data_IF_635509817235
#
_entry.id   IF_635509817235
#
_cell.length_a   1.000
_cell.length_b   1.000
_cell.length_c   1.000
_cell.angle_alpha   90.00
_cell.angle_beta   90.00
_cell.angle_gamma   90.00
#
_symmetry.space_group_name_H-M   'P 1'
#
loop_
_entity.id
_entity.type
_entity.pdbx_description
1 polymer ?
#
# COMPACT_ATOMS: atom_id res chain seq x y z
N UNK A 1 -45.34 9.33 48.73
CA UNK A 1 -45.01 9.34 47.18
C UNK A 1 -43.20 10.36 46.87
N UNK A 2 -43.26 11.04 47.43
CA UNK A 2 -42.29 12.42 46.85
C UNK A 2 -40.89 11.88 47.45
N UNK A 3 -40.95 11.47 48.36
CA UNK A 3 -39.24 10.83 48.78
C UNK A 3 -38.92 9.85 48.38
N UNK A 4 -39.85 9.20 47.94
CA UNK A 4 -39.70 7.29 47.24
C UNK A 4 -38.58 7.60 46.07
N UNK A 5 -39.66 8.30 45.49
CA UNK A 5 -39.17 9.16 43.72
C UNK A 5 -37.91 9.21 43.53
N UNK A 6 -37.60 10.55 44.56
CA UNK A 6 -36.44 11.21 44.28
C UNK A 6 -35.02 10.64 44.92
N UNK A 7 -35.52 9.14 45.67
CA UNK A 7 -34.31 8.31 45.79
C UNK A 7 -34.23 7.19 44.63
N UNK A 8 -35.15 7.02 43.70
CA UNK A 8 -35.04 6.73 42.47
C UNK A 8 -34.41 7.43 41.25
N UNK A 9 -34.06 8.32 41.60
CA UNK A 9 -33.47 9.31 40.35
C UNK A 9 -31.83 9.33 40.82
N UNK A 10 -31.96 9.60 42.25
CA UNK A 10 -30.59 9.79 43.11
C UNK A 10 -29.95 8.37 42.25
N UNK A 11 -30.51 6.95 42.45
CA UNK A 11 -30.09 5.69 42.31
C UNK A 11 -29.31 5.70 40.91
N UNK A 12 -30.33 5.68 39.98
CA UNK A 12 -30.43 6.67 38.21
C UNK A 12 -29.13 6.91 37.84
N UNK A 13 -29.18 8.07 38.42
CA UNK A 13 -28.18 9.29 38.46
C UNK A 13 -26.77 8.46 38.63
N UNK A 14 -26.52 8.04 40.18
CA UNK A 14 -25.20 7.15 40.37
C UNK A 14 -25.00 6.18 39.50
N UNK A 15 -26.17 5.24 39.13
CA UNK A 15 -26.05 3.96 37.82
C UNK A 15 -25.19 4.54 36.77
N UNK A 16 -25.77 5.90 36.45
CA UNK A 16 -25.40 6.31 34.55
C UNK A 16 -23.94 6.92 34.74
N UNK A 17 -23.97 7.37 36.08
CA UNK A 17 -22.17 8.51 36.47
C UNK A 17 -21.12 7.31 36.56
N UNK A 18 -21.44 6.01 37.16
CA UNK A 18 -20.80 5.39 37.08
C UNK A 18 -20.79 4.36 35.97
N UNK A 19 -22.02 4.08 35.29
CA UNK A 19 -21.59 3.49 33.69
C UNK A 19 -20.94 4.41 32.58
N UNK A 20 -20.61 5.64 32.62
CA UNK A 20 -20.31 6.41 31.90
C UNK A 20 -18.79 7.05 33.00
N UNK A 21 -19.02 6.65 33.91
CA UNK A 21 -17.03 7.14 34.51
C UNK A 21 -16.59 5.67 34.33
N UNK A 22 -16.89 4.25 34.45
CA UNK A 22 -16.52 3.00 33.81
C UNK A 22 -16.01 3.09 32.39
N UNK A 23 -16.95 3.52 31.64
CA UNK A 23 -16.73 3.65 29.95
C UNK A 23 -15.29 4.70 29.58
N UNK A 24 -15.30 5.66 30.65
CA UNK A 24 -14.14 6.70 30.31
C UNK A 24 -13.20 6.11 31.39
N UNK A 25 -13.27 5.47 32.34
CA UNK A 25 -11.88 4.48 33.45
C UNK A 25 -11.06 3.40 32.48
N UNK A 26 -12.40 2.80 31.98
CA UNK A 26 -11.46 1.56 30.95
C UNK A 26 -11.62 1.99 29.42
N UNK A 27 -11.04 3.32 29.20
CA UNK A 27 -10.70 3.89 27.65
C UNK A 27 -8.78 3.11 27.89
N UNK A 28 -8.50 1.85 26.87
CA UNK A 28 -7.25 1.95 27.16
C UNK A 28 -6.63 3.29 26.77
N UNK A 29 -5.79 3.10 27.24
CA UNK A 29 -4.76 4.27 27.80
C UNK A 29 -4.22 4.97 26.09
N UNK A 30 -4.08 6.17 25.73
CA UNK A 30 -3.57 6.13 24.13
C UNK A 30 -2.08 5.68 24.28
N UNK A 31 -1.78 3.97 24.15
CA UNK A 31 -0.41 3.29 23.96
C UNK A 31 -0.19 4.18 22.69
N UNK A 32 1.20 4.62 22.54
CA UNK A 32 1.89 5.21 21.59
C UNK A 32 1.55 4.75 20.34
N UNK A 33 0.91 5.08 19.17
CA UNK A 33 0.72 3.67 17.93
C UNK A 33 1.90 3.73 17.32
N UNK A 34 2.72 2.57 17.11
CA UNK A 34 4.10 2.37 16.74
C UNK A 34 3.96 2.99 15.65
N UNK A 35 5.52 3.58 15.46
CA UNK A 35 5.69 4.50 13.96
C UNK A 35 5.60 4.03 12.81
N UNK A 36 4.74 4.05 12.17
CA UNK A 36 4.59 3.56 10.68
C UNK A 36 5.85 3.53 10.14
N UNK A 37 6.17 2.80 9.00
CA UNK A 37 7.39 2.80 8.28
C UNK A 37 7.35 4.27 7.47
N UNK A 38 8.29 4.88 7.48
CA UNK A 38 8.30 5.61 6.62
C UNK A 38 7.50 5.64 5.16
N UNK A 39 7.27 6.84 4.74
CA UNK A 39 6.51 6.35 3.30
C UNK A 39 7.87 6.39 2.30
N UNK A 40 7.51 5.60 1.51
CA UNK A 40 8.29 6.62 0.28
C UNK A 40 7.94 8.31 0.34
N UNK A 41 9.25 8.57 0.24
CA UNK A 41 9.25 9.75 0.84
C UNK A 41 10.30 10.83 -0.71
N UNK A 42 9.61 11.65 -0.99
CA UNK A 42 10.69 12.38 -2.71
C UNK A 42 11.81 12.90 -1.67
N UNK A 43 12.01 13.09 -0.27
CA UNK A 43 13.24 13.45 0.51
C UNK A 43 14.28 12.10 0.54
N UNK A 44 13.96 10.75 0.46
CA UNK A 44 14.82 10.04 0.74
C UNK A 44 15.52 9.25 -0.53
N UNK A 45 14.93 10.04 -1.28
CA UNK A 45 16.41 10.63 -2.72
C UNK A 45 17.75 10.91 -2.85
N UNK A 46 18.14 11.56 -1.46
CA UNK A 46 19.58 12.09 -1.79
C UNK A 46 20.67 11.24 -0.63
N UNK A 47 20.41 9.77 -0.38
CA UNK A 47 21.19 9.35 0.33
C UNK A 47 21.37 7.55 -0.59
N UNK A 48 21.64 8.00 -1.75
CA UNK A 48 21.84 6.54 -2.73
C UNK A 48 23.08 6.28 -2.49
N UNK A 49 23.67 5.45 -2.76
CA UNK A 49 25.36 5.35 -2.50
C UNK A 49 25.74 5.62 -4.11
N UNK A 50 26.65 6.40 -4.32
CA UNK A 50 27.46 7.02 -5.64
C UNK A 50 27.69 5.25 -6.74
N UNK A 51 27.26 5.57 -7.84
CA UNK A 51 27.53 4.37 -8.78
C UNK A 51 29.14 3.48 -8.55
N UNK A 52 29.06 2.21 -8.02
CA UNK A 52 30.66 2.30 -8.33
C UNK A 52 30.60 2.01 -10.02
N UNK A 53 31.64 3.09 -9.96
CA UNK A 53 32.31 2.90 -11.17
C UNK A 53 33.52 1.83 -11.67
N UNK A 54 33.17 0.61 -12.14
CA UNK A 54 34.02 -0.33 -12.46
C UNK A 54 35.13 -0.01 -13.67
N UNK A 55 36.19 0.57 -13.34
CA UNK A 55 37.22 0.57 -14.08
C UNK A 55 37.50 -1.30 -15.22
N UNK A 56 37.78 -0.71 -16.46
CA UNK A 56 37.13 -1.76 -17.27
C UNK A 56 38.70 -2.31 -17.35
N UNK A 57 39.07 -3.59 -18.15
CA UNK A 57 39.64 -4.51 -19.26
C UNK A 57 39.24 -4.87 -20.49
N UNK A 58 40.09 -4.29 -21.40
CA UNK A 58 39.48 -5.08 -22.82
C UNK A 58 39.55 -6.41 -23.00
N UNK A 59 38.63 -6.61 -24.00
CA UNK A 59 38.02 -7.82 -24.64
C UNK A 59 37.50 -8.35 -25.54
N UNK A 60 37.85 -8.35 -27.07
CA UNK A 60 37.11 -8.12 -28.02
C UNK A 60 36.70 -9.27 -28.98
N UNK A 61 35.27 -9.23 -28.94
CA UNK A 61 34.43 -10.50 -29.79
C UNK A 61 33.44 -9.54 -29.87
N UNK A 62 33.17 -9.47 -32.35
CA UNK A 62 32.06 -9.02 -32.08
C UNK A 62 30.83 -10.17 -32.04
N UNK A 63 29.58 -10.11 -32.24
CA UNK A 63 28.73 -10.29 -33.23
C UNK A 63 27.25 -9.58 -33.13
N UNK A 64 26.84 -9.27 -34.98
CA UNK A 64 25.76 -8.58 -35.02
C UNK A 64 24.32 -8.93 -34.55
N UNK A 65 23.70 -8.30 -33.66
CA UNK A 65 22.09 -8.77 -34.06
C UNK A 65 21.19 -7.56 -33.83
N UNK A 66 20.28 -7.42 -34.90
CA UNK A 66 19.61 -5.84 -35.55
C UNK A 66 18.82 -5.47 -34.27
N UNK A 67 18.97 -4.19 -33.94
CA UNK A 67 17.99 -3.58 -33.76
C UNK A 67 16.66 -3.45 -34.64
N UNK A 68 15.39 -3.91 -34.10
CA UNK A 68 13.87 -3.65 -34.56
C UNK A 68 13.09 -3.11 -33.55
N UNK A 69 13.04 -1.54 -34.09
CA UNK A 69 12.18 -0.49 -33.46
C UNK A 69 10.75 -1.21 -33.54
N UNK A 70 9.94 -1.41 -32.98
CA UNK A 70 8.51 -1.42 -33.10
C UNK A 70 7.55 0.10 -32.42
N UNK A 71 7.17 0.76 -33.22
CA UNK A 71 6.66 1.89 -33.27
C UNK A 71 5.16 1.31 -32.50
N UNK A 72 4.64 2.32 -32.15
CA UNK A 72 2.96 2.36 -31.26
C UNK A 72 1.88 2.63 -32.40
N UNK A 73 0.77 1.84 -31.73
CA UNK A 73 -0.46 1.69 -31.85
C UNK A 73 -1.27 0.35 -32.42
N UNK A 74 -1.56 0.45 -30.91
CA UNK A 74 -2.97 -0.89 -30.49
C UNK A 74 -3.14 -0.74 -29.01
N UNK A 75 -4.77 -1.06 -28.63
CA UNK A 75 -4.51 -1.09 -27.13
C UNK A 75 -3.86 -2.54 -27.21
N UNK A 76 -2.90 -2.56 -26.03
CA UNK A 76 -1.84 -3.43 -26.26
C UNK A 76 -2.53 -4.33 -25.31
N UNK A 77 -2.72 -5.82 -26.07
CA UNK A 77 -3.52 -7.03 -25.86
C UNK A 77 -2.56 -7.33 -24.33
N UNK A 78 -3.48 -7.56 -23.25
CA UNK A 78 -2.63 -7.67 -21.90
C UNK A 78 -2.81 -8.64 -21.90
N UNK A 79 -1.31 -9.89 -21.99
CA UNK A 79 -1.13 -11.32 -21.96
C UNK A 79 -2.66 -11.62 -20.28
N UNK A 80 -3.08 -12.56 -20.94
CA UNK A 80 -3.90 -13.28 -19.56
C UNK A 80 -2.91 -13.71 -18.87
N UNK A 81 -3.67 -13.28 -16.77
CA UNK A 81 -2.63 -13.72 -15.82
C UNK A 81 -1.74 -12.57 -15.57
N UNK A 82 -1.93 -11.71 -16.42
CA UNK A 82 -1.13 -10.25 -15.80
C UNK A 82 -2.36 -9.05 -15.43
N UNK A 83 -3.51 -9.00 -15.24
CA UNK A 83 -4.31 -7.92 -14.30
C UNK A 83 -4.43 -8.27 -13.10
N UNK A 84 -3.86 -7.79 -12.70
CA UNK A 84 -4.47 -7.75 -10.40
C UNK A 84 -6.12 -6.97 -10.30
N UNK A 85 -6.52 -7.94 -10.12
CA UNK A 85 -8.42 -7.06 -9.96
C UNK A 85 -8.13 -7.46 -8.66
N UNK A 86 -8.40 -5.72 -8.25
CA UNK A 86 -9.41 -5.69 -6.89
C UNK A 86 -10.32 -4.96 -6.63
N UNK A 87 -11.50 -5.79 -5.66
CA UNK A 87 -12.69 -5.19 -5.75
C UNK A 87 -12.31 -4.56 -4.30
N UNK A 88 -12.67 -3.12 -3.86
CA UNK A 88 -12.46 -2.81 -2.71
C UNK A 88 -13.94 -2.53 -2.20
N UNK A 89 -13.83 -2.18 -1.22
CA UNK A 89 -14.89 -2.25 -0.31
C UNK A 89 -14.82 -1.05 1.24
N UNK A 90 -15.82 -0.31 1.89
CA UNK A 90 -15.63 0.48 2.89
C UNK A 90 -16.54 1.55 2.91
N UNK A 91 -15.84 2.85 3.24
CA UNK A 91 -16.45 3.68 2.91
C UNK A 91 -17.16 4.10 1.57
N UNK A 92 -15.75 3.47 0.82
CA UNK A 92 -16.14 3.82 -0.96
C UNK A 92 -16.58 2.38 -1.27
N UNK A 93 -16.51 2.14 -2.61
CA UNK A 93 -16.50 0.44 -3.08
C UNK A 93 -16.44 0.83 -4.27
N UNK A 94 -15.67 -0.08 -5.16
CA UNK A 94 -15.51 -0.29 -6.70
C UNK A 94 -14.71 -1.32 -6.94
N UNK A 95 -13.89 -1.37 -8.46
CA UNK A 95 -13.05 -2.26 -8.79
C UNK A 95 -11.76 -1.40 -9.42
N UNK A 96 -10.89 -1.72 -8.79
CA UNK A 96 -9.49 -1.52 -9.88
C UNK A 96 -8.66 -2.55 -10.77
N UNK A 97 -8.59 -2.38 -11.64
CA UNK A 97 -7.84 -3.36 -12.33
C UNK A 97 -6.89 -2.58 -13.12
N UNK A 98 -5.15 -3.24 -12.58
CA UNK A 98 -3.51 -3.21 -12.68
C UNK A 98 -3.29 -3.74 -13.24
N UNK A 99 -2.80 -3.83 -14.53
CA UNK A 99 -1.89 -4.26 -15.04
C UNK A 99 -0.36 -4.17 -14.65
N UNK A 100 -0.27 -5.66 -14.62
CA UNK A 100 1.06 -6.37 -14.08
C UNK A 100 2.59 -5.78 -14.65
N UNK A 101 3.40 -5.41 -14.89
CA UNK A 101 4.60 -5.06 -15.63
C UNK A 101 6.18 -6.01 -15.13
N UNK A 102 5.35 -7.79 -15.48
CA UNK A 102 6.53 -8.22 -14.85
C UNK A 102 8.20 -8.63 -16.21
N UNK A 103 7.82 -7.28 -17.08
CA UNK A 103 8.97 -6.81 -18.15
C UNK A 103 10.19 -5.95 -17.19
N UNK A 104 9.70 -5.21 -16.33
CA UNK A 104 10.14 -4.04 -15.20
C UNK A 104 10.45 -4.79 -14.06
N UNK A 105 9.55 -5.42 -13.58
CA UNK A 105 9.76 -6.14 -12.33
C UNK A 105 9.37 -7.63 -12.04
N UNK A 106 10.07 -8.33 -12.69
CA UNK A 106 9.65 -10.13 -12.53
C UNK A 106 9.37 -10.55 -11.18
N UNK A 107 10.21 -10.16 -10.54
CA UNK A 107 10.36 -11.14 -9.23
C UNK A 107 9.13 -10.43 -8.23
N UNK A 108 9.31 -9.19 -8.33
CA UNK A 108 7.99 -8.77 -7.48
C UNK A 108 6.47 -8.57 -8.39
N UNK A 109 6.15 -8.71 -9.21
CA UNK A 109 5.09 -9.25 -10.10
C UNK A 109 4.70 -10.77 -9.80
N UNK A 110 6.10 -11.61 -9.89
CA UNK A 110 5.48 -12.91 -9.20
C UNK A 110 4.72 -12.96 -7.77
N UNK A 111 5.98 -12.32 -6.86
CA UNK A 111 5.00 -12.05 -5.65
C UNK A 111 4.30 -11.76 -5.27
N UNK A 112 3.43 -10.63 -6.00
CA UNK A 112 2.47 -10.11 -5.80
C UNK A 112 1.37 -11.04 -6.44
N UNK A 113 1.46 -12.15 -7.59
CA UNK A 113 0.96 -13.02 -8.51
C UNK A 113 0.58 -14.14 -7.00
N UNK A 114 1.43 -14.60 -6.51
CA UNK A 114 1.50 -15.29 -5.38
C UNK A 114 0.53 -14.69 -4.24
N UNK A 115 1.24 -13.97 -3.39
CA UNK A 115 -0.11 -13.53 -2.63
C UNK A 115 -1.42 -13.54 -2.95
N UNK A 116 -1.68 -12.59 -4.59
CA UNK A 116 -3.13 -12.80 -4.61
C UNK A 116 -3.52 -13.87 -4.77
N UNK A 117 -2.86 -14.87 -5.41
CA UNK A 117 -3.66 -16.12 -5.78
C UNK A 117 -4.00 -17.11 -4.73
N UNK A 118 -3.07 -16.90 -3.55
CA UNK A 118 -3.09 -17.61 -2.15
C UNK A 118 -3.87 -16.65 -1.36
N UNK A 119 -4.86 -15.59 -1.78
CA UNK A 119 -5.99 -15.00 -1.13
C UNK A 119 -5.77 -14.14 0.03
N UNK A 120 -4.29 -13.70 -0.11
CA UNK A 120 -3.98 -13.34 1.33
C UNK A 120 -4.01 -12.10 1.32
N UNK A 121 -4.47 -11.01 0.52
CA UNK A 121 -4.89 -9.78 0.40
C UNK A 121 -6.60 -9.43 0.70
N UNK A 122 -7.17 -10.77 0.67
CA UNK A 122 -8.71 -10.42 1.32
C UNK A 122 -8.58 -9.67 2.28
N UNK A 123 -9.65 -8.86 2.44
CA UNK A 123 -9.40 -7.98 3.95
C UNK A 123 -8.70 -7.16 3.99
N UNK A 124 -7.19 -6.85 3.49
CA UNK A 124 -6.23 -5.79 3.28
C UNK A 124 -6.67 -4.99 3.41
N UNK A 125 -6.49 -3.65 4.38
CA UNK A 125 -6.82 -2.21 4.19
C UNK A 125 -5.85 -1.47 3.70
N UNK A 126 -6.53 -0.38 3.08
CA UNK A 126 -5.39 0.76 2.34
C UNK A 126 -5.18 1.19 3.92
N UNK A 127 -4.40 1.06 5.25
CA UNK A 127 -3.69 1.57 6.08
C UNK A 127 -3.37 2.83 6.46
N UNK A 128 -2.48 3.67 4.91
CA UNK A 128 -1.83 4.54 4.60
C UNK A 128 -1.96 5.25 3.29
N UNK A 129 -2.58 6.23 3.61
CA UNK A 129 -3.37 7.02 2.15
C UNK A 129 -3.14 8.53 2.57
N UNK A 130 -2.29 9.26 1.68
CA UNK A 130 -2.04 10.87 1.54
C UNK A 130 -2.61 11.21 0.50
N UNK A 131 -3.53 12.31 0.79
CA UNK A 131 -3.95 13.06 -0.36
C UNK A 131 -2.56 13.61 -1.13
N UNK A 132 -3.04 13.81 -2.55
CA UNK A 132 -1.97 14.20 -3.47
C UNK A 132 -0.67 13.54 -3.80
N UNK A 133 -1.14 11.99 -3.06
CA UNK A 133 0.59 11.42 -3.20
C UNK A 133 0.45 10.08 -3.48
N UNK A 134 -0.44 9.36 -2.51
CA UNK A 134 -0.81 7.94 -3.01
C UNK A 134 -1.46 7.15 -1.90
N UNK A 135 -1.96 5.68 -2.31
CA UNK A 135 -2.76 5.02 -1.33
C UNK A 135 -1.88 3.91 -0.87
N UNK A 136 -1.74 3.81 0.10
CA UNK A 136 -0.69 2.04 0.41
C UNK A 136 -1.76 1.10 1.02
N UNK A 137 -1.32 -0.05 0.95
CA UNK A 137 -1.96 -1.27 1.05
C UNK A 137 -1.02 -2.43 1.09
N UNK A 138 -1.77 -3.71 0.95
CA UNK A 138 -0.73 -4.89 1.30
C UNK A 138 -0.03 -5.29 2.12
N UNK A 139 -0.56 -4.96 3.32
CA UNK A 139 0.11 -5.39 5.03
C UNK A 139 -0.30 -6.50 5.47
N UNK A 140 -0.51 -8.21 4.84
CA UNK A 140 -1.03 -8.67 5.20
C UNK A 140 -1.01 -9.77 6.47
N UNK A 141 -0.37 -8.97 7.21
CA UNK A 141 0.24 -9.29 8.83
C UNK A 141 -0.30 -8.64 9.89
N UNK A 142 -0.43 -7.34 9.40
CA UNK A 142 -1.27 -6.07 10.34
C UNK A 142 -2.18 -5.60 10.02
N UNK A 143 -2.30 -5.41 8.56
CA UNK A 143 -3.35 -4.40 8.31
C UNK A 143 -4.57 -5.21 7.62
N UNK A 144 -5.59 -5.59 8.82
CA UNK A 144 -6.15 -6.60 8.64
C UNK A 144 -7.99 -6.09 8.42
N UNK A 145 -8.84 -5.84 8.16
CA UNK A 145 -9.96 -5.50 8.12
C UNK A 145 -10.59 -6.16 9.67
N UNK A 146 -10.96 -5.74 10.58
CA UNK A 146 -11.62 -5.96 11.62
C UNK A 146 -10.51 -6.63 12.81
N UNK A 147 -9.03 -6.51 12.46
CA UNK A 147 -8.29 -6.74 13.39
C UNK A 147 -7.48 -5.93 13.97
N UNK A 148 -6.64 -5.84 15.29
CA UNK A 148 -5.93 -4.45 15.74
C UNK A 148 -5.31 -4.29 14.64
N UNK A 149 -5.38 -3.16 14.07
CA UNK A 149 -4.33 -2.67 12.68
C UNK A 149 -3.51 -1.31 13.90
N UNK A 150 -2.92 -1.45 15.17
CA UNK A 150 -2.48 -0.25 15.55
C UNK A 150 -0.51 -0.62 15.19
N UNK A 151 -0.35 -1.98 14.19
CA UNK A 151 0.48 -2.35 13.80
C UNK A 151 0.82 -2.41 12.05
N UNK A 152 -0.47 -2.13 11.46
CA UNK A 152 -0.56 -1.36 10.29
C UNK A 152 0.51 -0.96 9.67
N UNK A 153 1.14 -1.43 8.45
CA UNK A 153 2.25 -0.96 7.50
C UNK A 153 3.37 -1.64 8.35
N UNK A 154 3.61 -2.11 9.18
CA UNK A 154 5.11 -2.55 9.65
C UNK A 154 5.32 -4.28 9.56
N UNK A 155 4.15 -4.59 8.91
CA UNK A 155 3.88 -5.99 8.31
C UNK A 155 4.64 -6.56 6.98
N UNK A 156 4.90 -7.84 7.14
CA UNK A 156 5.68 -8.81 5.55
C UNK A 156 4.71 -9.74 5.41
N UNK A 157 4.81 -10.41 4.54
CA UNK A 157 4.58 -11.96 4.53
C UNK A 157 5.67 -12.68 5.15
N UNK A 158 5.52 -14.02 5.46
CA UNK A 158 6.81 -15.04 5.47
C UNK A 158 7.57 -15.24 4.63
N UNK A 159 7.35 -14.75 3.42
CA UNK A 159 8.39 -14.87 2.44
C UNK A 159 9.71 -13.65 2.54
N UNK A 160 10.87 -14.46 1.74
CA UNK A 160 12.03 -12.95 1.97
C UNK A 160 11.83 -11.79 1.74
N UNK A 161 12.59 -11.15 1.75
CA UNK A 161 12.77 -9.51 1.10
C UNK A 161 12.93 -9.80 -0.57
N UNK A 162 12.61 -8.92 -1.14
CA UNK A 162 12.89 -9.25 -2.70
C UNK A 162 14.12 -8.04 -3.02
N UNK A 163 14.93 -8.65 -3.85
CA UNK A 163 16.27 -7.38 -4.11
C UNK A 163 15.45 -6.23 -5.01
N UNK A 164 15.58 -4.72 -5.21
CA UNK A 164 14.88 -3.88 -5.77
C UNK A 164 15.09 -4.09 -7.39
N UNK A 165 14.03 -4.01 -7.99
CA UNK A 165 13.82 -4.07 -9.49
C UNK A 165 13.54 -2.94 -10.04
N UNK A 166 14.20 -1.96 -10.01
CA UNK A 166 14.74 -0.33 -10.45
C UNK A 166 14.42 -0.05 -12.02
N UNK A 167 14.17 0.99 -12.25
CA UNK A 167 13.64 0.96 -13.98
C UNK A 167 13.73 2.22 -14.55
N UNK A 168 13.88 3.06 -15.52
CA UNK A 168 13.77 4.31 -15.85
C UNK A 168 11.92 4.82 -15.87
N UNK A 169 11.35 3.92 -16.01
CA UNK A 169 9.73 4.57 -15.74
C UNK A 169 9.35 5.52 -15.07
N UNK A 170 8.86 6.39 -15.35
CA UNK A 170 8.45 7.42 -14.44
C UNK A 170 7.44 7.15 -13.22
N UNK A 171 7.42 7.35 -12.07
CA UNK A 171 5.68 7.51 -10.79
C UNK A 171 5.08 8.73 -11.10
N UNK A 172 4.35 8.46 -12.32
CA UNK A 172 2.83 9.49 -12.74
C UNK A 172 1.77 8.78 -11.82
N UNK A 173 0.75 9.90 -11.94
CA UNK A 173 -0.59 9.18 -11.96
C UNK A 173 -1.16 7.76 -11.85
N UNK A 174 -1.70 6.91 -11.17
CA UNK A 174 -2.06 5.51 -11.45
C UNK A 174 -0.57 4.15 -11.53
N UNK A 175 0.58 4.96 -11.33
CA UNK A 175 1.66 3.99 -11.49
C UNK A 175 1.44 3.09 -9.81
N UNK A 176 1.79 1.72 -10.32
CA UNK A 176 1.62 1.30 -8.95
C UNK A 176 3.49 0.57 -8.51
N UNK A 177 3.76 1.12 -7.42
CA UNK A 177 5.04 0.94 -6.71
C UNK A 177 5.02 -0.31 -5.45
N UNK A 178 6.15 -0.75 -5.57
CA UNK A 178 6.57 -1.37 -3.81
C UNK A 178 6.86 -0.68 -2.87
N UNK A 179 6.15 -1.02 -1.96
CA UNK A 179 6.90 -0.74 -0.04
C UNK A 179 7.44 -0.87 -0.20
N UNK A 180 9.04 -0.62 0.95
CA UNK A 180 9.39 -1.12 1.28
C UNK A 180 9.87 -0.48 2.27
N UNK A 181 10.94 -0.65 3.44
CA UNK A 181 11.86 -0.17 4.48
C UNK A 181 13.12 0.99 4.03
N UNK A 182 13.56 1.42 4.75
CA UNK A 182 14.62 1.81 4.46
C UNK A 182 15.72 1.31 3.39
N UNK A 183 16.26 -0.20 3.55
CA UNK A 183 17.01 -0.81 2.51
C UNK A 183 15.98 -0.94 1.33
N UNK A 184 16.76 -0.36 -0.27
CA UNK A 184 16.32 -0.72 -1.48
C UNK A 184 15.99 -2.17 -1.36
N UNK A 185 16.13 -3.18 -0.56
CA UNK A 185 15.92 -4.84 -1.25
C UNK A 185 15.56 -5.29 -0.03
N UNK A 186 14.01 -4.41 0.61
CA UNK A 186 13.20 -4.60 1.81
C UNK A 186 11.60 -4.99 1.39
N UNK A 187 11.81 -4.37 -0.03
CA UNK A 187 9.78 -4.78 -0.12
C UNK A 187 9.83 -6.48 -0.18
N UNK A 188 8.56 -6.48 0.09
CA UNK A 188 8.12 -7.64 0.74
C UNK A 188 6.71 -7.61 0.27
N UNK A 189 5.44 -7.05 0.96
CA UNK A 189 3.91 -7.69 0.39
C UNK A 189 2.71 -6.41 0.14
N UNK A 190 3.77 -5.20 0.62
CA UNK A 190 3.08 -4.38 0.32
C UNK A 190 3.61 -3.19 -0.51
N UNK A 191 2.23 -2.68 -0.93
CA UNK A 191 2.24 -1.84 -2.70
C UNK A 191 1.47 -0.87 -2.20
N UNK A 192 1.76 0.58 -3.25
CA UNK A 192 1.06 1.68 -3.47
C UNK A 192 0.77 2.09 -4.60
N UNK A 193 -0.71 2.69 -4.54
CA UNK A 193 -1.08 3.18 -5.87
C UNK A 193 -1.16 4.96 -5.69
N UNK A 194 -0.23 5.36 -6.87
CA UNK A 194 -0.41 6.91 -7.11
C UNK A 194 -1.40 7.72 -7.76
N UNK A 195 -1.67 8.89 -6.77
CA UNK A 195 -2.84 9.08 -6.90
C UNK A 195 -2.14 10.59 -8.00
N UNK A 196 -1.14 11.29 -7.68
CA UNK A 196 -0.15 12.08 -8.64
C UNK A 196 0.91 11.65 -9.13
N UNK A 197 1.91 12.93 -10.04
CA UNK A 197 2.99 12.21 -9.90
C UNK A 197 4.02 12.68 -8.64
N UNK A 198 5.41 11.65 -9.07
CA UNK A 198 5.92 11.96 -7.70
C UNK A 198 7.36 11.56 -8.23
N UNK A 199 7.86 12.65 -8.89
CA UNK A 199 9.47 12.48 -9.59
C UNK A 199 10.56 12.03 -8.67
N UNK A 200 10.15 12.53 -7.77
CA UNK A 200 11.24 11.99 -6.73
C UNK A 200 11.06 10.26 -6.42
N UNK A 201 10.39 9.52 -6.41
CA UNK A 201 10.44 8.14 -6.06
C UNK A 201 11.13 7.57 -7.78
N UNK A 202 11.29 8.27 -9.31
CA UNK A 202 11.90 7.77 -9.98
C UNK A 202 13.17 7.19 -9.83
N UNK A 203 13.54 5.78 -10.49
CA UNK A 203 14.73 5.08 -10.46
C UNK A 203 15.14 4.78 -8.72
N UNK A 204 13.88 4.87 -7.96
CA UNK A 204 14.50 4.19 -6.35
C UNK A 204 13.47 3.36 -5.71
N UNK A 205 12.53 3.24 -6.49
CA UNK A 205 10.88 2.24 -5.89
C UNK A 205 10.61 1.88 -7.31
N UNK A 206 10.78 0.02 -6.97
CA UNK A 206 10.06 -0.74 -7.88
C UNK A 206 8.79 -0.05 -8.22
N UNK A 207 8.25 -0.17 -9.63
CA UNK A 207 7.08 -0.34 -10.30
C UNK A 207 7.07 -1.82 -10.87
N UNK A 208 5.68 -2.05 -10.35
CA UNK A 208 5.39 -3.24 -10.18
C UNK A 208 4.04 -3.70 -11.45
N UNK A 209 3.49 -2.11 -11.62
CA UNK A 209 1.94 -2.53 -12.50
C UNK A 209 1.68 -0.85 -12.81
N UNK A 210 0.30 -0.43 -13.40
CA UNK A 210 -0.41 0.20 -13.66
C UNK A 210 -2.01 0.35 -13.63
N UNK A 211 -2.49 1.25 -13.14
CA UNK A 211 -4.14 1.26 -13.07
C UNK A 211 -4.50 1.33 -14.70
N UNK A 212 -5.38 0.30 -15.07
CA UNK A 212 -6.15 0.63 -16.52
C UNK A 212 -7.14 0.38 -16.47
N UNK A 213 -8.06 0.65 -15.66
CA UNK A 213 -9.92 0.93 -15.43
C UNK A 213 -9.29 1.02 -13.14
N UNK A 214 -10.67 1.64 -12.93
CA UNK A 214 -11.05 1.96 -11.75
C UNK A 214 -10.07 3.23 -11.39
N UNK A 215 -9.41 4.48 -11.63
CA UNK A 215 -8.61 5.19 -10.72
C UNK A 215 -9.45 6.37 -10.25
N UNK A 216 -10.67 6.28 -10.42
CA UNK A 216 -11.69 6.71 -9.71
C UNK A 216 -12.20 6.32 -8.59
N UNK A 217 -11.69 4.92 -8.48
CA UNK A 217 -11.98 4.01 -7.16
C UNK A 217 -11.00 4.44 -6.35
N UNK A 218 -9.69 4.33 -6.81
CA UNK A 218 -8.38 4.91 -6.53
C UNK A 218 -8.44 6.44 -5.44
N UNK A 219 -8.86 7.30 -6.68
CA UNK A 219 -9.03 8.38 -6.07
C UNK A 219 -10.15 8.78 -4.86
N UNK A 220 -11.09 8.21 -5.17
CA UNK A 220 -11.99 7.96 -4.02
C UNK A 220 -11.85 7.12 -2.30
N UNK A 221 -10.41 6.34 -2.34
CA UNK A 221 -10.11 5.79 -1.15
C UNK A 221 -10.00 6.66 0.07
N UNK A 222 -10.60 6.46 0.89
CA UNK A 222 -10.22 7.35 2.43
C UNK A 222 -9.23 7.98 2.56
N UNK A 223 -8.99 8.99 2.73
CA UNK A 223 -7.48 9.82 3.15
C UNK A 223 -7.50 9.62 4.11
N UNK A 224 -6.33 9.63 4.93
CA UNK A 224 -5.76 9.55 6.41
C UNK A 224 -5.31 10.61 6.57
N UNK A 225 -5.68 10.78 8.07
CA UNK A 225 -4.73 12.13 8.90
C UNK A 225 -3.45 12.52 8.57
N UNK A 226 -3.05 13.61 7.94
CA UNK A 226 -2.09 13.95 7.26
C UNK A 226 -0.66 14.22 8.97
N UNK A 227 -1.66 14.71 9.86
CA UNK A 227 -0.98 14.85 11.28
C UNK A 227 -0.17 13.57 11.74
N UNK A 228 -0.71 12.15 11.15
CA UNK A 228 -0.65 10.92 11.48
C UNK A 228 -0.05 10.32 10.42
N UNK A 229 1.03 11.04 9.59
CA UNK A 229 1.77 10.56 8.49
C UNK A 229 0.48 9.56 7.47
N UNK A 230 -0.62 9.77 7.43
CA UNK A 230 -1.51 9.48 6.24
C UNK A 230 -2.17 7.99 6.92
N UNK A 231 -2.21 7.84 8.50
CA UNK A 231 -3.08 6.65 9.10
C UNK A 231 -4.61 6.99 8.47
N UNK A 232 -4.77 6.09 8.34
CA UNK A 232 -6.49 5.97 8.10
C UNK A 232 -7.22 5.09 9.28
N UNK A 233 -8.37 6.15 9.96
CA UNK A 233 -9.41 5.28 10.65
C UNK A 233 -10.37 4.70 10.30
N UNK A 234 -11.10 3.62 10.03
CA UNK A 234 -11.45 3.12 9.59
C UNK A 234 -11.62 3.02 7.99
N UNK A 235 -10.66 2.08 7.37
CA UNK A 235 -10.39 2.20 6.51
C UNK A 235 -10.69 1.23 4.99
N UNK A 236 -10.76 2.15 3.88
CA UNK A 236 -11.32 1.33 2.83
C UNK A 236 -10.21 0.26 2.74
N UNK A 237 -11.15 -1.16 2.01
CA UNK A 237 -9.99 -2.26 2.16
C UNK A 237 -10.13 -3.30 0.64
N UNK A 238 -9.40 -3.96 0.65
CA UNK A 238 -9.41 -5.19 -0.88
C UNK A 238 -10.13 -6.25 0.06
N UNK A 239 -11.92 -6.33 -0.92
CA UNK A 239 -12.30 -7.01 -0.05
C UNK A 239 -12.09 -8.03 -0.94
N UNK A 240 -11.58 -7.94 -2.08
CA UNK A 240 -11.09 -9.94 -3.02
C UNK A 240 -9.65 -8.96 -3.50
N UNK A 241 -8.54 -9.83 -3.60
CA UNK A 241 -7.50 -9.87 -5.12
C UNK A 241 -7.52 -10.78 -5.73
N UNK A 242 -7.23 -10.52 -7.15
CA UNK A 242 -7.69 -11.85 -8.13
C UNK A 242 -6.17 -11.52 -8.99
N UNK A 243 -6.06 -12.77 -10.22
CA UNK A 243 -5.34 -12.76 -10.76
C UNK A 243 -6.45 -13.15 -12.39
N UNK A 244 -6.30 -11.75 -13.44
CA UNK A 244 -6.87 -12.81 -14.42
C UNK A 244 -5.94 -12.61 -15.92
#
# INVERSE_FOLDING_TARGET
MKKTFIRFIAVLVLIVAAFVGYKYLTQPTLEAVPPIPPAPTESSATSAPKAAKVGGDSGAAASNATATAAKSGDPAVVPKGNILRIEVAGANSGVIEIKLRPDLAPNHVARIKALATAGKYDNVIFHRVIDGFMAQTGDIRFGIKGGNNQNAGMGSSDLPNLKAEFSQEKFTKGVVGMARGSSPDSANSQFFIMFADAPGLNGQYTIIGNVISGQDVVDAIKKGDSSRNGSVVEPDYMKSVRIE
#
